data_IF_029927270312
#
_entry.id   IF_029927270312
#
_cell.length_a   1.000
_cell.length_b   1.000
_cell.length_c   1.000
_cell.angle_alpha   90.00
_cell.angle_beta   90.00
_cell.angle_gamma   90.00
#
_symmetry.space_group_name_H-M   'P 1'
#
loop_
_entity.id
_entity.type
_entity.pdbx_description
1 polymer ?
#
# COMPACT_ATOMS: atom_id res chain seq x y z
N UNK A 1 -5.63 49.49 1.58
CA UNK A 1 -6.38 48.55 3.26
C UNK A 1 -6.06 47.32 2.83
N UNK A 2 -7.08 47.19 2.18
CA UNK A 2 -7.40 45.48 1.72
C UNK A 2 -6.03 44.48 1.45
N UNK A 3 -5.26 44.95 0.84
CA UNK A 3 -3.60 44.32 0.28
C UNK A 3 -2.57 44.00 2.16
N UNK A 4 -2.88 45.36 3.19
CA UNK A 4 -2.09 45.13 4.04
C UNK A 4 -3.00 43.81 4.94
N UNK A 5 -4.42 43.84 4.75
CA UNK A 5 -5.25 42.80 5.75
C UNK A 5 -4.56 41.35 5.26
N UNK A 6 -5.10 41.18 3.79
CA UNK A 6 -4.55 40.28 3.41
C UNK A 6 -2.63 39.57 3.56
N UNK A 7 -1.72 40.61 3.99
CA UNK A 7 -0.81 40.29 3.70
C UNK A 7 -0.39 39.46 5.10
N UNK A 8 -0.71 40.55 5.98
CA UNK A 8 -1.11 40.21 7.69
C UNK A 8 -1.43 38.89 7.86
N UNK A 9 -3.02 38.38 7.14
CA UNK A 9 -3.45 37.12 7.80
C UNK A 9 -2.49 36.12 6.83
N UNK A 10 -1.90 36.11 5.82
CA UNK A 10 -1.21 35.20 5.42
C UNK A 10 0.23 34.94 6.19
N UNK A 11 0.73 36.03 6.50
CA UNK A 11 1.84 36.23 6.77
C UNK A 11 2.01 35.84 8.38
N UNK A 12 0.84 35.69 9.31
CA UNK A 12 0.13 35.79 11.08
C UNK A 12 0.25 34.09 10.48
N UNK A 13 -0.65 33.08 9.74
CA UNK A 13 -0.71 31.75 9.34
C UNK A 13 0.57 31.37 9.10
N UNK A 14 1.49 31.72 8.19
CA UNK A 14 2.89 31.23 7.90
C UNK A 14 3.51 31.17 8.91
N UNK A 15 3.64 32.11 10.17
CA UNK A 15 4.34 32.32 11.11
C UNK A 15 3.83 31.37 12.47
N UNK A 16 2.08 30.76 12.10
CA UNK A 16 1.86 30.07 13.30
C UNK A 16 2.38 28.61 12.93
N UNK A 17 2.81 27.77 14.33
CA UNK A 17 3.43 26.73 14.51
C UNK A 17 2.37 25.41 14.09
N UNK A 18 1.17 25.65 14.18
CA UNK A 18 0.23 24.71 14.26
C UNK A 18 0.14 24.75 12.62
N UNK A 19 0.08 25.81 11.67
CA UNK A 19 -0.13 25.83 10.42
C UNK A 19 1.02 25.03 9.74
N UNK A 20 2.23 25.50 10.23
CA UNK A 20 3.68 24.63 9.82
C UNK A 20 3.71 22.95 10.54
N UNK A 21 3.37 22.92 11.60
CA UNK A 21 3.30 21.37 11.91
C UNK A 21 2.37 20.70 10.35
N UNK A 22 1.08 21.45 10.56
CA UNK A 22 0.63 20.82 10.04
C UNK A 22 0.53 20.61 8.12
N UNK A 23 1.18 21.42 7.34
CA UNK A 23 1.89 21.47 6.08
C UNK A 23 3.10 20.45 5.69
N UNK A 24 3.58 19.94 7.51
CA UNK A 24 5.16 19.48 7.12
C UNK A 24 4.54 17.86 7.28
N UNK A 25 3.76 17.60 8.50
CA UNK A 25 3.37 16.43 9.21
C UNK A 25 2.80 15.68 7.82
N UNK A 26 2.34 16.10 6.94
CA UNK A 26 1.17 15.59 6.08
C UNK A 26 2.07 15.19 4.86
N UNK A 27 2.62 15.62 4.03
CA UNK A 27 3.74 14.67 3.40
C UNK A 27 4.88 13.42 4.05
N UNK A 28 5.02 13.82 5.58
CA UNK A 28 5.14 12.77 6.13
C UNK A 28 4.29 11.43 6.36
N UNK A 29 3.45 11.80 7.06
CA UNK A 29 2.15 10.60 7.05
C UNK A 29 2.00 9.81 5.46
N UNK A 30 1.62 10.90 4.63
CA UNK A 30 1.43 10.00 2.90
C UNK A 30 3.18 9.19 2.69
N UNK A 31 3.72 9.83 3.63
CA UNK A 31 5.16 9.09 3.16
C UNK A 31 5.14 7.26 4.02
N UNK A 32 4.54 7.91 5.01
CA UNK A 32 4.67 6.12 6.12
C UNK A 32 3.50 5.52 5.59
N UNK A 33 2.26 5.98 5.01
CA UNK A 33 1.35 4.91 4.47
C UNK A 33 1.21 4.81 3.23
N UNK A 34 2.41 5.27 2.66
CA UNK A 34 2.32 4.93 1.28
C UNK A 34 2.88 3.69 1.40
N UNK A 35 4.12 3.91 1.82
CA UNK A 35 5.68 2.96 1.79
C UNK A 35 5.19 1.53 2.97
N UNK A 36 4.17 1.96 4.04
CA UNK A 36 3.45 0.87 4.54
C UNK A 36 3.26 -0.31 4.11
N UNK A 37 2.44 -0.55 3.10
CA UNK A 37 1.89 -1.60 2.57
C UNK A 37 3.05 -2.50 1.72
N UNK A 38 3.94 -1.85 1.08
CA UNK A 38 5.46 -1.82 0.74
C UNK A 38 6.38 -2.63 1.55
N UNK A 39 6.41 -2.06 2.60
CA UNK A 39 7.27 -2.59 4.17
C UNK A 39 6.44 -3.85 4.53
N UNK A 40 5.20 -4.35 4.87
CA UNK A 40 4.46 -5.48 4.97
C UNK A 40 4.45 -6.17 4.00
N UNK A 41 4.51 -5.93 2.68
CA UNK A 41 4.87 -6.94 1.58
C UNK A 41 6.45 -7.13 1.85
N UNK A 42 7.55 -6.59 2.43
CA UNK A 42 8.73 -7.03 2.30
C UNK A 42 8.70 -7.77 3.83
N UNK A 43 8.27 -7.48 4.91
CA UNK A 43 8.11 -8.86 6.01
C UNK A 43 7.10 -9.43 6.13
N UNK A 44 6.27 -9.74 4.88
CA UNK A 44 5.40 -10.92 4.33
C UNK A 44 5.64 -11.44 3.15
N UNK A 45 7.12 -11.51 3.07
CA UNK A 45 7.86 -12.18 2.26
C UNK A 45 7.79 -13.78 2.56
N UNK A 46 7.19 -15.03 1.74
CA UNK A 46 6.51 -16.05 2.33
C UNK A 46 8.26 -16.67 2.55
N UNK A 47 8.21 -17.08 3.65
CA UNK A 47 9.00 -18.08 4.68
C UNK A 47 9.58 -19.18 3.30
N UNK A 48 10.93 -18.92 2.78
CA UNK A 48 11.26 -19.85 1.55
C UNK A 48 11.19 -21.13 2.68
N UNK A 49 10.49 -21.81 1.65
CA UNK A 49 10.34 -23.57 2.93
C UNK A 49 11.64 -23.97 2.21
N UNK A 50 12.64 -24.66 3.25
CA UNK A 50 14.22 -25.21 2.79
C UNK A 50 13.43 -26.68 3.59
N UNK A 51 14.26 -27.76 2.44
CA UNK A 51 13.51 -29.09 2.75
C UNK A 51 14.75 -29.80 2.29
N UNK A 52 15.64 -30.77 3.39
CA UNK A 52 16.22 -31.44 3.34
C UNK A 52 15.83 -32.87 2.76
N UNK A 53 16.77 -33.49 2.00
CA UNK A 53 16.77 -34.30 1.03
C UNK A 53 17.49 -35.72 1.01
N UNK A 54 17.49 -36.62 1.62
CA UNK A 54 18.38 -38.00 1.36
C UNK A 54 17.95 -38.75 0.28
N UNK A 55 19.11 -38.27 -0.66
CA UNK A 55 19.17 -38.71 -2.11
C UNK A 55 20.08 -40.09 -2.60
N UNK A 56 19.02 -41.07 -2.24
CA UNK A 56 19.59 -42.06 -3.58
C UNK A 56 19.46 -42.55 -4.67
N UNK A 57 18.83 -41.29 -5.41
CA UNK A 57 18.15 -41.67 -6.51
C UNK A 57 19.39 -40.45 -7.52
N UNK A 58 20.17 -39.74 -6.95
CA UNK A 58 21.11 -38.90 -7.65
C UNK A 58 19.92 -37.58 -8.33
N UNK A 59 18.50 -37.27 -7.70
CA UNK A 59 17.57 -36.90 -7.93
C UNK A 59 17.94 -34.99 -7.69
N UNK A 60 18.10 -34.84 -6.73
CA UNK A 60 18.33 -33.32 -6.21
C UNK A 60 18.19 -32.46 -7.03
N UNK A 61 19.59 -32.69 -7.82
CA UNK A 61 20.11 -31.46 -8.88
C UNK A 61 19.19 -31.16 -9.87
N UNK A 62 18.24 -32.28 -10.55
CA UNK A 62 17.00 -31.52 -11.48
C UNK A 62 15.83 -31.34 -10.88
N UNK A 63 15.71 -31.26 -9.14
CA UNK A 63 14.77 -30.96 -7.99
C UNK A 63 15.67 -29.16 -8.46
N UNK A 64 16.20 -28.64 -7.94
CA UNK A 64 16.82 -27.62 -7.48
C UNK A 64 16.49 -26.70 -8.93
N UNK A 65 17.13 -27.66 -10.04
CA UNK A 65 16.37 -26.65 -11.16
C UNK A 65 15.13 -26.93 -11.60
N UNK A 66 14.47 -27.85 -11.21
CA UNK A 66 12.74 -27.46 -11.00
C UNK A 66 12.24 -26.81 -10.30
N UNK A 67 12.49 -26.65 -9.22
CA UNK A 67 12.19 -25.04 -8.17
C UNK A 67 13.13 -24.00 -8.55
N UNK A 68 13.91 -23.38 -9.17
CA UNK A 68 14.54 -22.20 -9.62
C UNK A 68 13.53 -21.20 -9.94
N UNK A 69 13.60 -20.41 -8.65
CA UNK A 69 12.40 -18.68 -8.77
C UNK A 69 11.14 -19.63 -8.17
N UNK A 70 11.12 -20.66 -7.74
CA UNK A 70 9.98 -21.10 -6.41
C UNK A 70 10.06 -20.24 -5.30
N UNK A 71 9.45 -20.52 -3.73
CA UNK A 71 9.82 -20.07 -2.76
C UNK A 71 10.14 -21.34 -1.46
N UNK A 72 10.62 -22.60 -2.68
CA UNK A 72 11.00 -23.47 -2.10
C UNK A 72 12.54 -24.20 -2.46
N UNK A 73 13.63 -24.27 -1.21
CA UNK A 73 14.62 -24.64 -1.56
C UNK A 73 14.71 -26.26 -0.96
N UNK A 74 15.65 -27.21 -1.84
CA UNK A 74 15.95 -28.29 -1.67
C UNK A 74 17.44 -28.52 -1.33
N UNK A 75 17.99 -29.03 -0.35
CA UNK A 75 19.95 -29.46 -0.31
C UNK A 75 19.43 -30.69 -0.02
N UNK A 76 20.80 -31.34 -0.45
CA UNK A 76 21.00 -32.52 -0.12
C UNK A 76 21.60 -32.88 1.30
N UNK A 77 21.45 -34.14 1.83
CA UNK A 77 21.61 -34.24 3.26
C UNK A 77 22.00 -35.86 3.09
N UNK A 78 23.39 -36.35 3.70
CA UNK A 78 23.16 -37.25 4.13
C UNK A 78 23.82 -38.04 5.68
N UNK A 79 22.95 -37.18 6.46
CA UNK A 79 22.47 -37.96 7.90
C UNK A 79 21.78 -39.13 7.93
N UNK A 80 21.92 -39.29 9.21
CA UNK A 80 21.15 -40.35 9.30
C UNK A 80 19.72 -39.78 10.02
N UNK A 81 18.77 -40.13 9.84
CA UNK A 81 17.36 -40.05 10.40
C UNK A 81 17.38 -39.17 11.54
N UNK A 82 17.65 -39.53 12.59
CA UNK A 82 17.39 -39.30 14.16
C UNK A 82 18.17 -37.23 13.92
N UNK A 83 19.35 -37.46 12.99
CA UNK A 83 19.85 -36.04 12.96
C UNK A 83 19.36 -35.05 12.27
N UNK A 84 18.47 -35.05 10.98
CA UNK A 84 17.41 -34.90 10.53
C UNK A 84 16.47 -34.19 10.89
N UNK A 85 15.51 -35.09 11.75
CA UNK A 85 14.81 -34.83 13.03
C UNK A 85 15.17 -33.85 13.71
N UNK A 86 16.31 -33.59 14.25
CA UNK A 86 16.61 -32.71 15.23
C UNK A 86 16.81 -31.15 14.46
N UNK A 87 17.25 -31.04 12.65
CA UNK A 87 17.46 -30.50 12.45
C UNK A 87 16.27 -29.38 12.13
N UNK A 88 15.66 -30.82 11.99
CA UNK A 88 13.88 -29.86 11.26
C UNK A 88 13.39 -29.24 12.92
N UNK A 89 13.24 -30.12 14.18
CA UNK A 89 13.00 -29.01 15.39
C UNK A 89 13.76 -28.09 16.01
N UNK A 90 15.28 -28.32 15.44
CA UNK A 90 15.67 -26.96 15.53
C UNK A 90 15.62 -25.63 15.03
N UNK A 91 14.33 -25.60 13.63
CA UNK A 91 14.11 -24.92 12.51
C UNK A 91 14.96 -24.43 11.78
N UNK A 92 16.32 -25.85 11.79
CA UNK A 92 17.35 -25.45 10.25
C UNK A 92 16.80 -25.50 8.95
N UNK A 93 15.60 -26.84 9.11
CA UNK A 93 14.93 -26.74 7.97
C UNK A 93 13.41 -27.02 8.25
N UNK A 94 12.55 -26.50 7.19
CA UNK A 94 11.13 -26.82 7.59
C UNK A 94 10.70 -27.99 7.23
N UNK A 95 10.92 -29.26 6.97
CA UNK A 95 11.06 -30.78 6.69
C UNK A 95 12.33 -31.45 5.97
N UNK A 96 12.10 -32.48 6.02
CA UNK A 96 12.89 -33.68 5.26
C UNK A 96 11.99 -34.74 4.43
N UNK A 97 12.37 -35.18 3.42
CA UNK A 97 12.21 -36.64 2.87
C UNK A 97 13.25 -37.40 2.16
N UNK A 98 12.82 -38.88 2.20
CA UNK A 98 13.66 -39.52 1.50
C UNK A 98 13.59 -39.75 -0.29
N UNK A 99 14.26 -39.75 -0.58
CA UNK A 99 13.72 -40.04 -2.29
C UNK A 99 14.82 -41.76 -2.22
N UNK A 100 13.87 -42.42 -2.65
CA UNK A 100 14.30 -44.25 -2.37
C UNK A 100 13.60 -44.98 -3.43
N UNK A 101 14.04 -45.88 -4.17
CA UNK A 101 13.06 -46.68 -5.01
C UNK A 101 11.80 -47.07 -4.23
N UNK A 102 11.55 -46.64 -3.40
CA UNK A 102 10.06 -46.80 -3.10
C UNK A 102 9.20 -46.08 -3.62
N UNK A 103 10.02 -44.56 -3.64
CA UNK A 103 8.87 -43.41 -4.06
C UNK A 103 8.71 -43.72 -6.23
N UNK A 104 9.51 -44.71 -6.27
CA UNK A 104 9.41 -44.52 -8.14
C UNK A 104 8.44 -46.05 -8.34
N UNK A 105 8.55 -46.81 -7.65
CA UNK A 105 7.59 -47.82 -7.29
C UNK A 105 5.86 -47.62 -7.03
N UNK A 106 6.12 -46.71 -5.78
CA UNK A 106 4.50 -46.17 -5.54
C UNK A 106 4.03 -44.97 -6.14
N UNK A 107 5.01 -44.07 -5.73
CA UNK A 107 4.31 -43.05 -6.25
C UNK A 107 4.29 -42.01 -4.49
N UNK A 108 4.27 -42.85 -4.00
CA UNK A 108 4.24 -42.15 -2.11
C UNK A 108 5.57 -42.13 -1.53
N UNK A 109 5.48 -40.43 -1.13
CA UNK A 109 6.84 -39.81 -0.87
C UNK A 109 6.32 -39.10 0.65
N UNK A 110 6.98 -39.90 2.12
CA UNK A 110 6.48 -39.80 3.16
C UNK A 110 7.32 -38.22 3.27
N UNK A 111 6.88 -36.75 4.01
CA UNK A 111 7.48 -35.54 4.01
C UNK A 111 7.19 -35.58 5.60
N UNK A 112 8.19 -35.47 6.64
CA UNK A 112 8.89 -35.39 7.65
C UNK A 112 8.96 -33.90 8.16
N UNK A 113 8.04 -32.94 8.76
CA UNK A 113 7.72 -31.73 9.27
C UNK A 113 7.35 -31.64 10.50
N UNK A 114 7.54 -30.43 11.44
CA UNK A 114 7.71 -30.28 12.67
C UNK A 114 6.22 -30.49 13.16
N UNK A 115 5.03 -29.69 11.75
CA UNK A 115 3.64 -29.61 12.31
C UNK A 115 3.04 -30.08 11.16
N UNK A 116 1.79 -30.87 11.09
CA UNK A 116 1.64 -31.28 9.85
C UNK A 116 0.75 -30.10 9.57
N UNK A 117 1.46 -29.90 7.85
CA UNK A 117 1.31 -28.23 6.74
C UNK A 117 1.12 -29.13 5.55
N UNK A 118 0.04 -28.68 4.59
CA UNK A 118 -0.29 -28.98 3.50
C UNK A 118 1.51 -28.36 2.72
N UNK A 119 2.00 -29.68 1.67
CA UNK A 119 3.04 -29.35 0.93
C UNK A 119 2.83 -28.15 0.13
N UNK A 120 4.03 -27.71 -0.26
CA UNK A 120 3.41 -26.25 -1.18
C UNK A 120 3.71 -27.18 -2.25
N UNK A 121 2.53 -26.34 -3.43
CA UNK A 121 2.28 -26.76 -4.47
C UNK A 121 3.28 -26.82 -5.51
N UNK A 122 4.52 -26.12 -5.38
CA UNK A 122 5.70 -26.03 -6.25
C UNK A 122 6.56 -26.99 -6.18
N UNK A 123 6.55 -27.80 -4.92
CA UNK A 123 7.65 -28.84 -4.24
C UNK A 123 6.49 -30.06 -4.88
N UNK A 124 5.28 -29.80 -4.70
CA UNK A 124 4.66 -31.18 -5.64
C UNK A 124 4.58 -31.68 -6.93
N UNK A 125 4.36 -30.69 -7.68
CA UNK A 125 4.58 -29.86 -9.08
C UNK A 125 5.94 -30.59 -9.51
N UNK A 126 6.86 -30.36 -8.36
CA UNK A 126 7.93 -30.50 -8.82
C UNK A 126 8.59 -32.28 -8.96
N UNK A 127 8.36 -32.86 -7.61
CA UNK A 127 8.22 -34.46 -7.23
C UNK A 127 7.51 -34.99 -7.99
N UNK A 128 6.24 -34.81 -8.69
CA UNK A 128 5.50 -35.14 -9.49
C UNK A 128 6.22 -35.46 -10.84
N UNK A 129 6.86 -34.21 -11.28
CA UNK A 129 7.59 -34.23 -12.68
C UNK A 129 8.92 -35.05 -13.02
N UNK A 130 9.24 -35.06 -11.48
CA UNK A 130 10.72 -36.22 -11.53
C UNK A 130 10.18 -37.61 -11.50
N UNK A 131 8.96 -38.17 -10.51
CA UNK A 131 8.55 -39.26 -10.72
C UNK A 131 8.24 -39.88 -12.34
N UNK A 132 7.29 -38.77 -13.10
CA UNK A 132 7.22 -38.91 -14.28
C UNK A 132 8.52 -39.38 -14.91
N UNK A 133 9.71 -38.51 -14.56
CA UNK A 133 10.80 -39.00 -15.63
C UNK A 133 11.44 -40.26 -15.24
N UNK A 134 11.42 -40.75 -14.10
CA UNK A 134 12.31 -41.58 -13.26
C UNK A 134 11.68 -42.53 -14.35
N UNK A 135 10.01 -42.81 -13.72
CA UNK A 135 9.14 -44.48 -15.04
C UNK A 135 9.47 -44.23 -15.54
N UNK A 136 9.10 -43.17 -17.02
CA UNK A 136 9.50 -43.22 -18.27
C UNK A 136 10.91 -43.91 -18.31
N UNK A 137 12.10 -43.04 -17.67
CA UNK A 137 13.55 -43.68 -18.45
C UNK A 137 13.46 -45.31 -17.97
N UNK A 138 13.06 -45.73 -16.77
CA UNK A 138 13.11 -47.28 -16.76
C UNK A 138 11.99 -47.99 -17.24
N UNK A 139 11.17 -47.50 -18.48
CA UNK A 139 10.02 -48.41 -18.96
C UNK A 139 11.12 -47.97 -20.85
N UNK A 140 11.76 -47.44 -20.58
CA UNK A 140 12.85 -46.78 -22.15
C UNK A 140 11.40 -46.03 -23.00
N UNK A 141 10.32 -45.43 -22.63
CA UNK A 141 9.43 -44.67 -23.17
C UNK A 141 9.57 -43.26 -24.19
N UNK A 142 9.34 -43.23 -25.15
CA UNK A 142 9.59 -41.76 -25.94
C UNK A 142 9.51 -40.70 -25.32
N UNK A 143 10.47 -39.69 -24.71
CA UNK A 143 10.00 -38.60 -24.12
C UNK A 143 8.54 -38.03 -24.67
N UNK A 144 8.99 -37.41 -26.29
CA UNK A 144 7.69 -36.91 -27.06
C UNK A 144 6.55 -37.54 -26.82
N UNK A 145 6.42 -38.92 -26.58
CA UNK A 145 5.10 -39.32 -26.62
C UNK A 145 4.27 -39.11 -25.31
N UNK A 146 5.39 -39.49 -24.28
CA UNK A 146 4.81 -39.36 -22.67
C UNK A 146 4.51 -37.46 -22.41
N UNK A 147 5.52 -36.32 -23.02
CA UNK A 147 4.70 -35.44 -22.92
C UNK A 147 4.04 -34.69 -23.71
N UNK A 148 3.65 -35.34 -24.55
CA UNK A 148 2.43 -35.38 -25.51
C UNK A 148 1.30 -35.69 -24.46
N UNK A 149 0.72 -36.98 -24.25
CA UNK A 149 -0.39 -37.70 -23.17
C UNK A 149 -0.47 -36.78 -21.79
N UNK A 150 0.60 -36.38 -21.40
CA UNK A 150 0.96 -36.26 -20.14
C UNK A 150 0.35 -34.72 -20.03
N UNK A 151 0.77 -33.83 -21.44
CA UNK A 151 0.23 -32.49 -21.35
C UNK A 151 -1.09 -31.87 -20.36
N UNK A 152 -0.49 -31.08 -19.71
CA UNK A 152 -2.07 -30.46 -19.04
C UNK A 152 -2.90 -29.41 -19.79
N UNK A 153 -3.93 -29.58 -19.97
CA UNK A 153 -4.71 -29.09 -20.74
C UNK A 153 -4.76 -27.64 -19.92
N UNK A 154 -4.15 -26.81 -21.14
CA UNK A 154 -4.07 -25.01 -20.72
C UNK A 154 -5.60 -24.74 -20.93
N UNK A 155 -5.78 -24.77 -19.49
CA UNK A 155 -7.56 -24.01 -18.85
C UNK A 155 -7.28 -22.14 -19.00
N UNK A 156 -7.46 -21.89 -19.87
CA UNK A 156 -7.67 -20.73 -20.06
C UNK A 156 -8.86 -19.57 -20.01
N UNK A 157 -9.53 -19.27 -18.98
CA UNK A 157 -10.67 -19.14 -18.47
C UNK A 157 -11.02 -17.45 -18.84
N UNK A 158 -11.69 -17.19 -19.78
CA UNK A 158 -12.26 -16.00 -20.37
C UNK A 158 -13.68 -16.51 -19.97
N UNK A 159 -14.12 -15.36 -18.77
CA UNK A 159 -14.86 -15.23 -18.83
C UNK A 159 -16.01 -14.71 -19.83
N UNK A 160 -17.14 -15.80 -19.62
CA UNK A 160 -18.60 -15.57 -20.53
C UNK A 160 -19.63 -14.46 -19.99
N UNK A 161 -19.42 -14.15 -18.83
CA UNK A 161 -19.96 -12.53 -18.89
C UNK A 161 -18.66 -12.00 -17.98
N UNK A 162 -17.82 -11.83 -17.94
CA UNK A 162 -16.35 -10.76 -17.99
C UNK A 162 -16.31 -9.84 -18.70
N UNK A 163 -17.31 -8.75 -18.50
CA UNK A 163 -17.31 -7.49 -19.05
C UNK A 163 -15.30 -7.24 -18.70
N UNK A 164 -14.79 -6.59 -19.82
CA UNK A 164 -13.55 -6.30 -19.95
C UNK A 164 -13.18 -5.29 -18.76
N UNK A 165 -14.14 -5.60 -17.76
CA UNK A 165 -14.07 -4.46 -16.32
C UNK A 165 -14.24 -5.39 -14.87
N UNK A 166 -13.49 -6.64 -15.17
CA UNK A 166 -13.86 -7.49 -13.53
C UNK A 166 -12.35 -6.87 -12.87
N UNK A 167 -11.05 -6.26 -13.80
CA UNK A 167 -10.22 -5.08 -13.33
C UNK A 167 -10.53 -3.78 -12.46
N UNK A 168 -11.65 -3.69 -13.31
CA UNK A 168 -12.55 -1.93 -13.60
C UNK A 168 -14.03 -2.60 -12.18
N UNK A 169 -13.97 -3.39 -12.16
CA UNK A 169 -14.82 -3.86 -10.90
C UNK A 169 -14.10 -3.72 -9.65
N UNK A 170 -13.08 -4.59 -9.61
CA UNK A 170 -11.99 -4.77 -8.47
C UNK A 170 -11.00 -3.23 -8.05
N UNK A 171 -10.50 -2.56 -8.99
CA UNK A 171 -10.52 -1.11 -9.26
C UNK A 171 -11.14 -0.22 -8.90
N UNK A 172 -12.88 -0.29 -8.92
CA UNK A 172 -13.85 0.37 -8.52
C UNK A 172 -13.95 -0.11 -7.22
N UNK A 173 -14.14 -1.26 -6.65
CA UNK A 173 -14.45 -1.66 -4.89
C UNK A 173 -13.67 -1.29 -4.50
N UNK A 174 -11.83 -0.92 -4.93
CA UNK A 174 -10.59 -0.76 -4.42
C UNK A 174 -10.97 0.80 -3.87
N UNK A 175 -11.31 1.81 -5.28
CA UNK A 175 -11.70 3.29 -5.36
C UNK A 175 -12.42 3.81 -4.37
N UNK A 176 -14.01 2.54 -4.69
CA UNK A 176 -14.69 3.04 -3.33
C UNK A 176 -15.20 2.89 -2.36
N UNK A 177 -13.89 2.13 -1.83
CA UNK A 177 -13.87 1.40 -0.16
C UNK A 177 -12.62 2.54 -0.16
N UNK A 178 -11.82 3.19 -0.79
CA UNK A 178 -10.84 4.26 -0.72
C UNK A 178 -11.21 5.32 -0.38
N UNK A 179 -12.22 5.91 -1.17
CA UNK A 179 -13.24 7.06 -1.08
C UNK A 179 -13.50 6.88 -0.02
N UNK A 180 -14.64 5.93 0.55
CA UNK A 180 -15.70 6.27 1.78
C UNK A 180 -14.70 5.95 3.09
N UNK A 181 -13.24 5.04 3.09
CA UNK A 181 -12.13 5.30 3.65
C UNK A 181 -11.74 6.88 4.46
N UNK A 182 -11.27 7.27 3.13
CA UNK A 182 -11.35 9.30 2.97
C UNK A 182 -12.27 9.75 3.41
N UNK A 183 -13.89 9.44 2.90
CA UNK A 183 -14.86 10.48 3.35
C UNK A 183 -14.90 10.25 4.90
N UNK A 184 -14.40 9.15 5.68
CA UNK A 184 -14.74 8.74 7.17
C UNK A 184 -13.33 9.81 7.68
N UNK A 185 -12.14 9.85 7.27
CA UNK A 185 -10.88 10.35 7.47
C UNK A 185 -11.64 12.02 7.85
N UNK A 186 -12.31 11.75 6.88
CA UNK A 186 -12.32 13.66 6.63
C UNK A 186 -13.51 14.42 7.24
N UNK A 187 -14.38 13.25 7.67
CA UNK A 187 -15.18 13.53 8.68
C UNK A 187 -14.57 13.70 10.04
N UNK A 188 -13.97 12.79 10.46
CA UNK A 188 -13.41 12.78 11.50
C UNK A 188 -12.04 13.99 11.65
N UNK A 189 -11.26 14.35 11.09
CA UNK A 189 -10.48 15.68 11.07
C UNK A 189 -11.15 16.71 11.02
N UNK A 190 -12.06 17.12 10.08
CA UNK A 190 -13.04 17.82 10.10
C UNK A 190 -14.24 18.25 11.19
N UNK A 191 -14.89 17.28 11.88
CA UNK A 191 -15.21 17.20 13.55
C UNK A 191 -14.41 17.38 14.52
N UNK A 192 -12.81 17.43 14.33
CA UNK A 192 -12.00 17.39 15.64
C UNK A 192 -11.59 18.55 15.34
N UNK A 193 -11.74 19.13 14.27
CA UNK A 193 -10.53 20.57 13.34
C UNK A 193 -11.66 21.69 14.20
N UNK A 194 -13.37 21.21 14.27
CA UNK A 194 -14.38 22.24 14.74
C UNK A 194 -14.53 22.31 16.02
N UNK A 195 -13.70 21.45 16.71
CA UNK A 195 -13.77 21.65 18.35
C UNK A 195 -12.72 21.94 18.45
N UNK A 196 -11.34 21.90 18.30
CA UNK A 196 -10.08 22.73 18.43
C UNK A 196 -10.24 24.39 17.94
N UNK A 197 -11.16 24.39 16.92
CA UNK A 197 -11.31 26.16 16.13
C UNK A 197 -12.17 26.63 17.51
N UNK A 198 -13.18 26.63 18.12
CA UNK A 198 -14.30 26.92 19.46
C UNK A 198 -13.37 27.57 20.28
N UNK A 199 -12.19 26.81 20.88
CA UNK A 199 -11.80 27.26 22.00
C UNK A 199 -10.43 27.84 22.12
N UNK A 200 -10.19 28.03 20.35
CA UNK A 200 -9.06 29.10 20.05
C UNK A 200 -10.05 30.33 19.72
N UNK A 201 -11.14 30.51 19.36
CA UNK A 201 -11.78 31.62 19.37
C UNK A 201 -12.03 32.40 20.49
N UNK A 202 -12.24 31.91 21.16
CA UNK A 202 -12.42 33.23 22.55
C UNK A 202 -11.23 33.82 22.82
N UNK A 203 -9.83 33.42 21.95
CA UNK A 203 -8.79 34.09 22.34
C UNK A 203 -8.76 35.34 21.00
N UNK A 204 -9.25 34.79 19.88
CA UNK A 204 -8.66 35.51 18.46
C UNK A 204 -10.08 36.59 18.80
N UNK A 205 -11.24 36.66 19.76
CA UNK A 205 -12.11 37.82 19.58
C UNK A 205 -11.96 38.99 19.85
N UNK A 206 -10.98 38.82 21.06
CA UNK A 206 -10.32 39.73 21.93
C UNK A 206 -9.73 40.73 21.27
N UNK A 207 -8.81 40.14 19.96
CA UNK A 207 -8.11 40.92 19.25
C UNK A 207 -8.57 41.44 18.22
N UNK A 208 -9.93 40.58 18.31
CA UNK A 208 -10.59 40.76 16.46
C UNK A 208 -11.38 42.41 16.92
N UNK A 209 -11.79 42.52 18.42
CA UNK A 209 -12.01 43.47 18.92
C UNK A 209 -11.21 44.99 18.76
N UNK A 210 -10.21 45.06 18.86
CA UNK A 210 -9.09 45.90 18.65
C UNK A 210 -9.06 46.25 17.25
N UNK A 211 -8.85 44.96 16.22
CA UNK A 211 -8.14 45.56 15.15
C UNK A 211 -9.53 45.90 14.71
N UNK A 212 -11.01 45.63 14.73
CA UNK A 212 -12.21 46.38 14.06
C UNK A 212 -12.76 47.81 14.57
N UNK A 213 -12.06 48.16 15.32
CA UNK A 213 -11.99 49.64 15.70
C UNK A 213 -11.34 50.19 14.56
N UNK A 214 -10.74 50.17 14.01
CA UNK A 214 -10.20 50.71 12.88
C UNK A 214 -10.15 50.09 11.41
N UNK A 215 -10.67 49.72 11.18
CA UNK A 215 -11.18 48.91 9.70
C UNK A 215 -12.56 48.06 9.75
N UNK A 216 -13.26 48.25 8.73
CA UNK A 216 -14.23 47.86 8.25
C UNK A 216 -14.28 46.68 7.49
N UNK A 217 -15.98 45.53 8.48
CA UNK A 217 -15.91 44.34 8.10
C UNK A 217 -15.79 43.80 7.38
N UNK A 218 -16.69 44.51 5.58
CA UNK A 218 -16.22 43.89 4.14
C UNK A 218 -14.74 44.03 4.36
N UNK A 219 -13.99 44.68 4.47
CA UNK A 219 -12.37 45.03 3.62
C UNK A 219 -11.69 43.46 4.76
N UNK A 220 -12.03 43.38 6.42
CA UNK A 220 -12.13 41.97 7.05
C UNK A 220 -12.19 40.88 6.41
N UNK A 221 -13.58 40.60 5.86
CA UNK A 221 -13.55 39.11 5.47
C UNK A 221 -13.84 39.48 4.06
N UNK A 222 -13.37 40.11 3.65
CA UNK A 222 -12.26 39.56 1.59
C UNK A 222 -11.12 39.40 2.20
N UNK A 223 -10.37 40.53 3.02
CA UNK A 223 -8.98 39.95 3.45
C UNK A 223 -8.66 38.46 3.88
N UNK A 224 -9.89 37.95 4.57
CA UNK A 224 -9.90 36.65 5.05
C UNK A 224 -9.55 35.38 3.97
N UNK A 225 -10.61 35.99 3.68
CA UNK A 225 -11.06 35.01 2.16
C UNK A 225 -9.75 34.79 1.02
N UNK A 226 -9.65 36.24 0.74
CA UNK A 226 -8.21 36.04 -0.04
C UNK A 226 -7.13 35.27 0.17
N UNK A 227 -6.84 35.76 1.79
CA UNK A 227 -5.72 34.89 2.70
C UNK A 227 -5.30 33.84 2.83
N UNK A 228 -6.87 32.80 3.08
CA UNK A 228 -6.88 31.23 3.39
C UNK A 228 -7.03 30.90 1.84
N UNK A 229 -7.27 31.57 0.66
CA UNK A 229 -7.30 31.30 -0.97
C UNK A 229 -5.33 31.17 -1.09
N UNK A 230 -4.84 32.21 -0.62
CA UNK A 230 -3.28 32.49 -1.11
C UNK A 230 -2.39 30.91 -0.65
N UNK A 231 -3.14 30.67 1.02
CA UNK A 231 -2.52 30.16 2.11
C UNK A 231 -3.04 28.49 1.68
N UNK A 232 -3.66 28.28 1.01
CA UNK A 232 -4.10 26.82 0.22
C UNK A 232 -3.56 27.03 -0.78
N UNK A 233 -3.25 28.10 -2.04
CA UNK A 233 -2.44 27.46 -2.75
C UNK A 233 -0.45 27.53 -2.64
N UNK A 234 -0.27 28.05 -1.94
CA UNK A 234 1.33 28.16 -0.79
C UNK A 234 1.29 26.46 -0.47
N UNK A 235 0.06 25.78 0.09
CA UNK A 235 0.40 24.37 0.78
C UNK A 235 0.08 23.27 -0.44
N UNK A 236 -0.92 23.59 -1.31
CA UNK A 236 -0.70 22.65 -2.65
C UNK A 236 0.50 22.65 -2.99
N UNK A 237 1.17 24.17 -3.97
CA UNK A 237 2.34 23.97 -4.54
C UNK A 237 3.78 23.32 -3.72
N UNK A 238 3.77 23.59 -2.49
CA UNK A 238 4.89 23.19 -1.35
C UNK A 238 4.51 21.29 -1.66
N UNK A 239 3.35 20.51 -0.92
CA UNK A 239 2.91 19.27 -1.59
C UNK A 239 3.27 18.90 -2.76
N UNK A 240 3.23 19.52 -4.06
CA UNK A 240 3.17 19.24 -5.08
C UNK A 240 5.00 19.28 -5.45
N UNK A 241 5.62 19.99 -4.81
CA UNK A 241 7.36 20.16 -5.10
C UNK A 241 7.71 19.03 -4.28
N UNK A 242 7.26 18.77 -2.92
CA UNK A 242 8.00 17.17 -2.45
C UNK A 242 7.41 16.29 -3.08
N UNK A 243 6.31 16.11 -3.35
CA UNK A 243 5.22 14.70 -3.65
C UNK A 243 6.24 14.76 -5.77
N UNK A 244 6.81 15.98 -6.80
CA UNK A 244 7.67 15.94 -7.47
C UNK A 244 8.65 15.40 -7.58
N UNK A 245 9.42 15.90 -6.64
CA UNK A 245 10.80 15.51 -5.83
C UNK A 245 10.94 14.12 -5.67
N UNK A 246 9.79 13.02 -4.74
CA UNK A 246 10.15 12.09 -4.47
C UNK A 246 9.84 11.51 -5.41
N UNK A 247 9.08 11.46 -6.61
CA UNK A 247 9.04 10.67 -7.51
C UNK A 247 9.95 10.64 -8.68
N UNK A 248 10.24 11.62 -8.81
CA UNK A 248 11.73 11.54 -9.59
C UNK A 248 13.10 11.11 -9.16
N UNK A 249 13.19 11.36 -7.50
CA UNK A 249 14.41 10.57 -6.75
C UNK A 249 13.97 9.38 -6.42
N UNK A 250 13.26 9.03 -5.82
CA UNK A 250 12.66 7.62 -5.46
C UNK A 250 11.98 6.21 -6.39
N UNK A 251 11.41 6.69 -7.28
CA UNK A 251 10.48 5.62 -7.97
C UNK A 251 11.15 5.77 -9.85
N UNK A 252 11.74 6.89 -9.95
CA UNK A 252 13.00 6.76 -11.21
C UNK A 252 11.59 6.75 -12.36
N UNK A 253 10.52 7.38 -12.38
CA UNK A 253 8.80 7.96 -12.93
C UNK A 253 9.01 8.92 -13.63
N UNK A 254 8.95 8.98 -14.95
CA UNK A 254 8.58 10.18 -15.60
C UNK A 254 7.32 11.13 -15.22
N UNK A 255 8.26 12.04 -14.81
CA UNK A 255 7.35 13.12 -14.42
C UNK A 255 5.87 13.77 -15.15
N UNK A 256 6.35 13.47 -16.78
CA UNK A 256 5.26 14.06 -17.38
C UNK A 256 4.35 13.07 -17.62
N UNK A 257 4.42 11.48 -17.43
CA UNK A 257 2.75 10.73 -17.26
C UNK A 257 2.69 10.66 -16.42
N UNK A 258 3.09 11.04 -15.21
CA UNK A 258 2.12 11.34 -13.90
C UNK A 258 1.35 12.83 -14.00
N UNK A 259 2.00 14.01 -14.27
CA UNK A 259 1.48 15.24 -14.44
C UNK A 259 -0.34 15.12 -15.19
N UNK A 260 0.04 14.07 -16.67
CA UNK A 260 -0.83 14.15 -17.53
C UNK A 260 -1.83 13.14 -16.83
N UNK A 261 -1.55 12.59 -16.23
CA UNK A 261 -2.91 11.58 -15.68
C UNK A 261 -4.43 12.52 -14.91
N UNK A 262 -5.06 12.17 -15.54
CA UNK A 262 -6.56 12.87 -15.44
C UNK A 262 -6.97 13.25 -14.23
N UNK A 263 -6.83 12.24 -13.22
CA UNK A 263 -7.04 11.76 -12.29
C UNK A 263 -6.14 13.11 -11.18
N UNK A 264 -5.51 13.64 -11.94
CA UNK A 264 -4.10 14.67 -10.84
C UNK A 264 -4.84 16.01 -11.03
N UNK A 265 -5.41 16.41 -12.27
CA UNK A 265 -5.77 18.03 -12.35
C UNK A 265 -6.99 17.97 -11.98
N UNK A 266 -8.16 17.10 -11.30
CA UNK A 266 -8.91 17.68 -10.28
C UNK A 266 -8.57 18.42 -8.58
N UNK A 267 -7.43 17.39 -8.00
CA UNK A 267 -7.12 17.64 -6.98
C UNK A 267 -7.00 18.39 -5.90
N UNK A 268 -6.02 19.63 -6.71
CA UNK A 268 -5.56 20.97 -6.71
C UNK A 268 -7.08 22.09 -6.34
N UNK A 269 -7.62 21.49 -7.13
CA UNK A 269 -9.43 22.39 -7.46
C UNK A 269 -9.84 21.93 -6.48
N UNK A 270 -10.10 20.58 -6.07
CA UNK A 270 -10.96 19.96 -4.63
C UNK A 270 -9.73 20.32 -3.33
N UNK A 271 -8.62 20.33 -3.50
CA UNK A 271 -8.02 20.91 -2.15
C UNK A 271 -8.59 22.89 -1.82
N UNK A 272 -8.43 23.11 -2.45
CA UNK A 272 -8.82 25.16 -2.94
C UNK A 272 -10.00 24.75 -2.54
N UNK A 273 -11.02 24.06 -3.05
CA UNK A 273 -12.49 24.47 -2.74
C UNK A 273 -12.69 23.77 -1.11
N UNK A 274 -12.19 23.05 -0.48
CA UNK A 274 -11.91 22.28 0.69
C UNK A 274 -11.54 23.55 1.61
N UNK A 275 -10.59 24.45 1.85
CA UNK A 275 -10.02 25.52 2.51
C UNK A 275 -11.23 26.80 2.19
N UNK A 276 -11.70 27.07 1.12
CA UNK A 276 -12.60 28.06 0.59
C UNK A 276 -13.89 27.36 1.87
N UNK A 277 -14.55 26.48 1.42
CA UNK A 277 -15.64 26.21 2.39
C UNK A 277 -15.33 26.31 4.19
N UNK A 278 -13.97 25.61 4.28
CA UNK A 278 -14.05 26.14 6.02
C UNK A 278 -13.21 27.85 5.93
N UNK A 279 -13.20 28.19 5.36
CA UNK A 279 -12.86 29.95 5.38
C UNK A 279 -14.13 30.32 5.76
N UNK A 280 -15.40 29.77 4.44
CA UNK A 280 -16.53 30.32 4.53
C UNK A 280 -17.55 30.02 6.06
N UNK A 281 -17.03 28.95 6.16
CA UNK A 281 -17.90 28.52 7.39
C UNK A 281 -17.46 29.11 8.76
N UNK A 282 -16.24 29.50 8.80
CA UNK A 282 -15.82 30.33 9.73
C UNK A 282 -16.56 31.82 9.86
N UNK A 283 -16.53 32.27 8.40
CA UNK A 283 -17.18 33.37 8.60
C UNK A 283 -18.69 33.26 8.67
N UNK A 284 -19.37 32.48 7.89
CA UNK A 284 -20.73 32.16 8.28
C UNK A 284 -20.95 31.88 9.79
N UNK A 285 -20.37 31.10 10.89
CA UNK A 285 -20.56 30.96 11.99
C UNK A 285 -20.26 32.22 12.90
N UNK A 286 -19.62 33.49 12.37
CA UNK A 286 -19.66 34.36 13.42
C UNK A 286 -20.12 34.74 12.79
N UNK A 287 -21.07 35.28 11.95
CA UNK A 287 -22.20 35.79 11.38
C UNK A 287 -23.67 35.66 12.33
N UNK A 288 -23.53 34.53 12.92
CA UNK A 288 -25.01 33.65 13.41
C UNK A 288 -24.61 33.76 14.37
N UNK A 289 -23.50 34.18 15.35
CA UNK A 289 -23.19 34.06 16.62
C UNK A 289 -23.16 35.48 17.25
N UNK A 290 -23.08 36.56 16.41
CA UNK A 290 -22.96 38.19 16.76
C UNK A 290 -24.07 38.53 16.69
N UNK A 291 -25.33 38.08 16.18
CA UNK A 291 -26.67 38.24 16.09
C UNK A 291 -27.16 37.62 17.56
N UNK A 292 -26.48 37.11 18.61
CA UNK A 292 -27.65 36.78 19.82
C UNK A 292 -26.70 37.44 21.07
N UNK A 293 -25.83 38.90 20.57
CA UNK A 293 -25.47 39.93 21.33
C UNK A 293 -26.26 41.18 21.43
N UNK A 294 -26.59 41.15 20.16
CA UNK A 294 -27.64 42.30 20.05
C UNK A 294 -29.48 42.50 20.23
N UNK A 295 -29.70 41.02 21.38
CA UNK A 295 -31.03 40.94 21.14
C UNK A 295 -31.23 40.73 23.36
#
# INVERSE_FOLDING_TARGET
MLWNVVRWEVMRHLRNKQFIIGLLITPVLFAVFGALPSVIQRLDRPRTAAYLVVDELQAVPWLQTALDGSPVTVEAASAPRPDLEAAVLAGDADGFFVLDRRFVETGVLEVFVEKPRPVPNALEGALNGLLQSLRMQEQQLDPQIVQYVSSRAAVISSGINAPEDQSERLLAGLIMSGVLAFLLFWLIISSGSMLLQSAVQEKRDRMAEVVLSSIGADTLMTGKIIGHFLLGLIQIGFWLLIGLSVLRFAADIPVGDFIAWPLLAPLPLLALSGDLFLAAAVVGGRAAVGGFHEA
#
